data_IF_720703477927
#
_entry.id   IF_720703477927
#
_cell.length_a   1.000
_cell.length_b   1.000
_cell.length_c   1.000
_cell.angle_alpha   90.00
_cell.angle_beta   90.00
_cell.angle_gamma   90.00
#
_symmetry.space_group_name_H-M   'P 1'
#
loop_
_entity.id
_entity.type
_entity.pdbx_description
1 polymer ?
#
# COMPACT_ATOMS: atom_id res chain seq x y z
N UNK A 1 9.11 19.61 15.87
CA UNK A 1 8.46 20.04 14.48
C UNK A 1 7.11 19.28 14.39
N UNK A 2 5.95 19.97 14.67
CA UNK A 2 4.39 19.73 15.13
C UNK A 2 4.02 18.54 13.26
N UNK A 3 4.27 17.01 13.43
CA UNK A 3 4.04 16.38 12.64
C UNK A 3 2.44 16.92 11.80
N UNK A 4 2.47 17.36 10.85
CA UNK A 4 0.97 17.37 9.58
C UNK A 4 0.23 15.97 10.20
N UNK A 5 -0.70 16.89 10.57
CA UNK A 5 -1.90 15.44 10.52
C UNK A 5 -2.25 15.07 9.11
N UNK A 6 -1.54 13.46 9.06
CA UNK A 6 -1.64 12.50 7.74
C UNK A 6 -3.35 13.03 7.33
N UNK A 7 -3.51 13.16 6.12
CA UNK A 7 -4.48 13.18 5.53
C UNK A 7 -4.79 12.00 5.47
N UNK A 8 -6.44 11.47 5.24
CA UNK A 8 -7.19 9.81 4.78
C UNK A 8 -8.14 10.15 4.36
N UNK A 9 -7.84 9.83 2.97
CA UNK A 9 -9.25 9.63 1.89
C UNK A 9 -9.97 8.23 2.07
N UNK A 10 -11.40 8.32 2.04
CA UNK A 10 -11.78 6.91 1.58
C UNK A 10 -12.21 6.75 0.49
N UNK A 11 -12.97 5.77 -0.51
CA UNK A 11 -12.98 5.67 -1.87
C UNK A 11 -14.88 5.45 -0.76
N UNK A 12 -15.74 6.46 -1.64
CA UNK A 12 -17.32 6.50 -1.52
C UNK A 12 -17.79 5.23 -1.93
N UNK A 13 -18.20 4.49 -1.30
CA UNK A 13 -18.81 3.10 -1.09
C UNK A 13 -20.13 3.05 -2.07
N UNK A 14 -20.93 3.96 -2.76
CA UNK A 14 -21.85 4.15 -3.75
C UNK A 14 -21.57 4.34 -4.82
N UNK A 15 -20.25 5.16 -5.34
CA UNK A 15 -19.15 5.42 -6.82
C UNK A 15 -18.10 4.45 -6.46
N UNK A 16 -17.87 3.17 -7.10
CA UNK A 16 -16.52 2.16 -7.22
C UNK A 16 -15.43 3.37 -7.74
N UNK A 17 -15.04 4.62 -7.36
CA UNK A 17 -14.36 5.25 -7.61
C UNK A 17 -14.28 6.65 -6.92
N UNK A 18 -12.69 6.58 -6.50
CA UNK A 18 -12.29 8.30 -5.70
C UNK A 18 -13.04 9.13 -6.43
N UNK A 19 -13.58 10.27 -5.93
CA UNK A 19 -14.31 11.22 -6.48
C UNK A 19 -13.48 12.25 -6.83
N UNK A 20 -13.74 12.72 -8.35
CA UNK A 20 -12.65 13.55 -9.07
C UNK A 20 -11.90 14.93 -7.88
N UNK A 21 -13.08 15.24 -7.29
CA UNK A 21 -12.43 16.20 -6.21
C UNK A 21 -11.08 16.05 -5.33
N UNK A 22 -11.16 14.37 -4.91
CA UNK A 22 -10.51 14.15 -3.96
C UNK A 22 -9.19 13.46 -4.68
N UNK A 23 -9.33 12.69 -5.92
CA UNK A 23 -8.33 12.73 -7.26
C UNK A 23 -7.61 14.26 -7.59
N UNK A 24 -8.09 14.94 -7.35
CA UNK A 24 -6.99 16.31 -7.89
C UNK A 24 -6.59 16.91 -6.56
N UNK A 25 -7.36 16.99 -5.24
CA UNK A 25 -6.12 17.19 -3.97
C UNK A 25 -4.91 15.99 -3.75
N UNK A 26 -5.26 14.76 -4.06
CA UNK A 26 -3.94 13.68 -4.30
C UNK A 26 -2.73 14.50 -5.11
N UNK A 27 -3.37 14.43 -6.56
CA UNK A 27 -2.64 14.64 -7.18
C UNK A 27 -1.53 16.56 -7.22
N UNK A 28 -2.19 17.20 -6.29
CA UNK A 28 -1.66 18.62 -5.84
C UNK A 28 -0.43 18.26 -4.75
N UNK A 29 -0.36 16.82 -4.20
CA UNK A 29 0.38 16.35 -3.24
C UNK A 29 1.72 16.11 -4.45
N UNK A 30 1.52 15.75 -5.42
CA UNK A 30 2.51 15.05 -6.09
C UNK A 30 3.56 13.82 -5.63
N UNK A 31 2.90 13.06 -5.16
CA UNK A 31 3.93 12.02 -4.89
C UNK A 31 4.29 11.19 -5.86
N UNK A 32 5.57 10.55 -5.15
CA UNK A 32 6.23 9.92 -6.19
C UNK A 32 5.41 8.69 -6.73
N UNK A 33 4.91 7.73 -5.89
CA UNK A 33 4.16 6.79 -6.30
C UNK A 33 2.92 6.26 -5.30
N UNK A 34 2.20 5.37 -6.14
CA UNK A 34 1.05 4.90 -5.74
C UNK A 34 1.79 3.50 -5.08
N UNK A 35 1.39 3.36 -3.36
CA UNK A 35 2.22 2.00 -2.99
C UNK A 35 0.35 1.04 -2.94
N UNK A 36 0.65 -0.02 -3.52
CA UNK A 36 -0.27 -0.87 -3.35
C UNK A 36 0.07 -2.12 -2.45
N UNK A 37 -0.06 -1.96 -1.06
CA UNK A 37 0.28 -3.34 -0.28
C UNK A 37 -0.71 -4.51 -0.74
N UNK A 38 -0.10 -5.63 -0.58
CA UNK A 38 -0.44 -6.95 -0.79
C UNK A 38 -1.66 -7.32 0.73
N UNK A 39 -2.37 -8.53 -0.11
CA UNK A 39 -3.48 -8.63 1.17
C UNK A 39 -3.95 -10.12 0.96
N UNK A 40 -2.90 -11.11 0.34
CA UNK A 40 -3.20 -12.73 -0.25
C UNK A 40 -3.75 -12.52 -1.54
N UNK A 41 -3.51 -14.12 -2.10
CA UNK A 41 -4.09 -14.23 -3.12
C UNK A 41 -4.97 -15.79 -2.88
N UNK A 42 -5.79 -16.19 -4.11
CA UNK A 42 -6.92 -17.15 -4.17
C UNK A 42 -5.64 -18.19 -4.47
N UNK A 43 -5.27 -18.42 -6.28
CA UNK A 43 -4.46 -18.81 -6.77
C UNK A 43 -2.99 -17.91 -7.25
N UNK A 44 -2.58 -19.05 -8.06
CA UNK A 44 -1.39 -17.85 -8.59
C UNK A 44 -1.76 -16.81 -9.57
N UNK A 45 -2.36 -16.83 -10.15
CA UNK A 45 -2.91 -15.76 -10.93
C UNK A 45 -4.09 -14.90 -10.72
N UNK A 46 -5.04 -15.46 -9.29
CA UNK A 46 -6.40 -14.59 -8.67
C UNK A 46 -5.78 -13.99 -7.50
N UNK A 47 -5.85 -12.71 -7.55
CA UNK A 47 -5.95 -11.46 -5.91
C UNK A 47 -7.06 -12.06 -5.33
N UNK A 48 -6.91 -12.05 -4.12
CA UNK A 48 -7.88 -12.33 -3.19
C UNK A 48 -9.12 -11.01 -3.15
N UNK A 49 -9.82 -11.43 -2.84
CA UNK A 49 -11.35 -9.75 -3.33
C UNK A 49 -10.84 -8.94 -2.57
N UNK A 50 -10.11 -8.66 -1.41
CA UNK A 50 -9.46 -7.47 -0.56
C UNK A 50 -8.14 -7.03 -1.47
N UNK A 51 -7.14 -7.94 -1.90
CA UNK A 51 -6.52 -7.35 -2.37
C UNK A 51 -6.49 -7.11 -4.05
N UNK A 52 -7.91 -7.24 -4.82
CA UNK A 52 -8.31 -6.76 -5.68
C UNK A 52 -8.93 -5.40 -5.35
N UNK A 53 -9.53 -5.34 -4.70
CA UNK A 53 -10.52 -3.96 -3.83
C UNK A 53 -8.65 -2.89 -4.20
N UNK A 54 -7.55 -3.27 -3.49
CA UNK A 54 -6.42 -2.39 -3.27
C UNK A 54 -6.14 -2.10 -4.55
N UNK A 55 -6.08 -3.44 -5.47
CA UNK A 55 -5.84 -3.29 -6.98
C UNK A 55 -6.53 -1.71 -7.64
N UNK A 56 -7.70 -2.60 -7.59
CA UNK A 56 -8.92 -1.68 -8.13
C UNK A 56 -8.63 -0.09 -8.09
N UNK A 57 -8.49 -0.03 -6.84
CA UNK A 57 -8.61 1.74 -5.91
C UNK A 57 -7.02 2.36 -6.38
N UNK A 58 -6.11 1.65 -6.49
CA UNK A 58 -4.18 1.88 -6.72
C UNK A 58 -4.50 2.10 -8.25
N UNK A 59 -4.87 1.48 -9.25
CA UNK A 59 -5.17 1.47 -10.94
C UNK A 59 -6.18 2.94 -11.23
N UNK A 60 -7.08 2.92 -10.40
CA UNK A 60 -8.20 4.04 -10.22
C UNK A 60 -7.18 5.74 -10.07
N UNK A 61 -6.51 5.15 -8.99
CA UNK A 61 -5.89 6.73 -8.56
C UNK A 61 -4.48 6.87 -9.89
N UNK A 62 -4.38 5.82 -10.40
CA UNK A 62 -3.03 6.18 -11.68
C UNK A 62 -3.41 6.52 -12.59
N UNK A 63 -5.12 6.10 -13.74
CA UNK A 63 -5.35 6.16 -14.52
C UNK A 63 -5.96 8.28 -14.13
N UNK A 64 -6.17 8.57 -12.77
CA UNK A 64 -6.90 9.49 -13.05
C UNK A 64 -5.44 10.64 -12.82
N UNK A 65 -4.05 10.26 -12.85
CA UNK A 65 -2.80 11.17 -13.03
C UNK A 65 -2.22 11.43 -11.37
N UNK A 66 -2.83 10.93 -10.33
CA UNK A 66 -2.61 11.02 -9.33
C UNK A 66 -1.02 10.76 -8.87
N UNK A 67 -0.28 9.97 -8.99
CA UNK A 67 1.16 10.17 -9.40
C UNK A 67 1.50 8.91 -10.67
N UNK A 68 3.11 8.92 -10.94
CA UNK A 68 3.28 8.52 -12.14
C UNK A 68 3.72 7.33 -12.34
N UNK A 69 3.92 6.74 -10.88
CA UNK A 69 4.10 5.37 -10.97
C UNK A 69 3.69 4.71 -9.79
N UNK A 70 3.14 3.08 -9.70
CA UNK A 70 2.75 2.04 -9.05
C UNK A 70 3.86 1.27 -8.17
N UNK A 71 3.95 1.46 -7.57
CA UNK A 71 4.87 0.38 -6.15
C UNK A 71 4.11 -0.31 -5.62
N UNK A 72 4.24 -2.12 -6.06
CA UNK A 72 3.76 -3.23 -5.75
C UNK A 72 4.01 -3.77 -4.74
N UNK A 73 3.87 -4.06 -3.42
CA UNK A 73 4.34 -5.15 -2.54
C UNK A 73 3.81 -5.54 -1.39
N UNK A 74 4.15 -7.00 -1.52
CA UNK A 74 3.57 -8.54 -1.20
C UNK A 74 4.44 -9.52 -0.90
N UNK A 75 4.11 -10.64 -0.34
CA UNK A 75 4.77 -11.69 0.31
C UNK A 75 5.21 -12.68 -1.53
N UNK A 76 6.55 -12.49 -1.20
CA UNK A 76 7.23 -13.70 -2.34
C UNK A 76 7.79 -14.83 -1.95
N UNK A 77 7.56 -15.73 -0.61
CA UNK A 77 8.03 -15.99 -0.27
C UNK A 77 7.77 -17.81 -0.40
N UNK A 78 7.41 -17.98 -1.44
CA UNK A 78 7.11 -19.18 -2.15
C UNK A 78 6.61 -19.05 -3.49
N UNK A 79 7.26 -19.98 -4.15
CA UNK A 79 7.08 -19.68 -5.46
C UNK A 79 6.09 -20.37 -6.17
N UNK A 80 5.09 -20.90 -5.38
CA UNK A 80 4.14 -21.17 -5.90
C UNK A 80 2.71 -19.85 -4.80
N UNK A 81 2.52 -19.10 -4.24
CA UNK A 81 2.45 -18.20 -3.66
C UNK A 81 3.17 -17.05 -4.06
N UNK A 82 3.32 -16.59 -5.58
CA UNK A 82 3.80 -14.97 -5.47
C UNK A 82 2.75 -14.12 -6.06
N UNK A 83 2.66 -13.39 -4.49
CA UNK A 83 1.34 -12.58 -4.78
C UNK A 83 1.64 -10.96 -6.02
N UNK A 84 2.74 -10.85 -5.92
CA UNK A 84 3.51 -9.70 -6.64
C UNK A 84 2.97 -9.89 -8.10
N UNK A 85 3.40 -11.25 -8.75
CA UNK A 85 3.14 -12.12 -10.20
C UNK A 85 0.84 -11.55 -10.15
N UNK A 86 0.34 -12.05 -9.58
CA UNK A 86 -0.55 -11.84 -9.29
C UNK A 86 -1.08 -10.44 -9.16
N UNK A 87 -0.46 -9.72 -9.00
CA UNK A 87 -1.08 -8.17 -8.99
C UNK A 87 -0.10 -7.60 -9.71
N UNK A 88 1.17 -8.04 -10.23
CA UNK A 88 1.50 -7.53 -11.88
C UNK A 88 0.54 -7.60 -13.17
N UNK A 89 0.44 -8.84 -12.45
CA UNK A 89 -0.31 -9.60 -14.46
C UNK A 89 -1.72 -8.78 -13.88
N UNK A 90 -2.25 -8.79 -12.88
CA UNK A 90 -3.23 -8.07 -12.96
C UNK A 90 -3.68 -5.97 -13.54
N UNK A 91 -2.58 -5.37 -12.73
CA UNK A 91 -2.27 -4.34 -13.38
C UNK A 91 -1.92 -4.24 -14.61
N UNK A 92 -1.47 -5.23 -15.17
CA UNK A 92 -1.13 -5.06 -17.01
C UNK A 92 -2.82 -5.28 -17.50
N UNK A 93 -3.00 -6.49 -17.20
CA UNK A 93 -4.76 -6.52 -17.86
C UNK A 93 -5.51 -5.05 -17.69
N UNK A 94 -5.03 -4.30 -16.70
CA UNK A 94 -6.50 -3.18 -16.52
C UNK A 94 -5.65 -1.89 -17.42
N UNK A 95 -4.61 -2.43 -17.87
CA UNK A 95 -3.85 -1.12 -18.89
C UNK A 95 -2.66 -0.51 -18.43
N UNK A 96 -2.95 -0.43 -16.69
CA UNK A 96 -0.93 -0.06 -16.51
C UNK A 96 -0.11 -0.57 -17.69
N UNK A 97 1.19 0.61 -17.96
CA UNK A 97 1.87 0.17 -18.39
C UNK A 97 3.03 -0.83 -17.50
N UNK A 98 3.49 -1.76 -18.11
CA UNK A 98 4.50 -2.09 -16.96
C UNK A 98 5.62 -1.50 -17.19
N UNK A 99 6.47 -0.48 -17.77
CA UNK A 99 7.00 0.84 -17.21
C UNK A 99 6.97 1.76 -16.25
N UNK A 100 5.87 1.86 -15.58
CA UNK A 100 5.32 2.45 -14.15
C UNK A 100 4.76 1.40 -13.13
N UNK A 101 4.92 0.31 -13.58
CA UNK A 101 5.02 -0.87 -12.46
C UNK A 101 6.03 -1.10 -11.59
N UNK A 102 6.86 -0.81 -10.24
CA UNK A 102 7.78 -1.67 -9.64
C UNK A 102 7.10 -2.67 -8.79
N UNK A 103 7.98 -3.43 -8.35
CA UNK A 103 7.73 -4.73 -7.58
C UNK A 103 8.73 -5.06 -6.94
N UNK A 104 8.11 -4.64 -5.50
CA UNK A 104 9.35 -4.98 -4.18
C UNK A 104 8.93 -6.27 -4.06
N UNK A 105 10.17 -7.28 -4.10
CA UNK A 105 10.13 -8.86 -4.38
C UNK A 105 10.63 -9.34 -2.89
N UNK A 106 10.80 -8.14 -1.55
CA UNK A 106 11.67 -8.60 -0.08
C UNK A 106 10.82 -7.91 0.41
N UNK A 107 9.30 -7.49 0.60
CA UNK A 107 8.47 -6.65 1.40
C UNK A 107 7.88 -7.79 2.16
N UNK A 108 8.21 -8.65 3.25
CA UNK A 108 7.99 -9.69 3.90
C UNK A 108 7.27 -9.23 4.98
N UNK A 109 7.07 -7.76 5.04
CA UNK A 109 6.26 -7.31 6.37
C UNK A 109 6.14 -5.73 5.78
N UNK A 110 4.84 -5.02 6.51
CA UNK A 110 4.51 -3.19 6.35
C UNK A 110 5.98 -2.57 6.57
N UNK A 111 6.80 -3.04 7.51
CA UNK A 111 8.25 -2.12 8.04
C UNK A 111 8.77 -2.25 7.20
N UNK A 112 8.85 -3.34 6.54
CA UNK A 112 10.38 -4.15 5.99
C UNK A 112 9.84 -3.29 4.10
N UNK A 113 8.49 -3.26 3.76
CA UNK A 113 8.01 -2.51 2.84
C UNK A 113 8.09 -1.03 2.86
N UNK A 114 8.06 -0.14 3.82
CA UNK A 114 8.47 0.95 3.96
C UNK A 114 10.03 1.65 3.98
N UNK A 115 10.85 0.40 4.75
CA UNK A 115 12.19 0.84 4.78
C UNK A 115 13.07 0.98 3.23
N UNK A 116 11.74 -0.38 2.34
CA UNK A 116 12.52 -0.68 1.25
C UNK A 116 12.29 0.46 0.40
N UNK A 117 11.01 1.35 0.12
CA UNK A 117 9.97 2.31 -0.52
C UNK A 117 11.49 3.23 -0.17
N UNK A 118 11.97 3.69 0.80
CA UNK A 118 12.90 4.65 1.02
C UNK A 118 14.41 4.40 0.68
N UNK A 119 14.87 3.46 1.05
CA UNK A 119 15.76 2.97 0.94
C UNK A 119 16.46 2.48 -0.28
N UNK A 120 15.52 1.62 -1.34
CA UNK A 120 16.11 1.00 -2.38
C UNK A 120 15.08 1.69 -4.12
N UNK A 121 14.00 2.27 -3.24
CA UNK A 121 12.99 2.83 -4.39
C UNK A 121 12.75 4.66 -4.58
N UNK A 122 14.12 4.72 -3.49
CA UNK A 122 14.10 6.38 -3.48
C UNK A 122 12.62 7.16 -3.03
N UNK A 123 11.92 6.44 -2.33
CA UNK A 123 10.40 7.50 -2.18
C UNK A 123 10.62 8.29 -1.42
N UNK A 124 10.34 9.81 -1.27
CA UNK A 124 10.10 10.04 -0.38
C UNK A 124 8.63 10.85 -0.06
N UNK A 125 7.84 10.43 -0.91
CA UNK A 125 6.14 10.85 -0.64
C UNK A 125 5.56 9.66 -1.76
N UNK A 126 4.81 9.07 -0.95
CA UNK A 126 3.86 8.31 -1.39
C UNK A 126 2.48 7.84 -1.09
N UNK A 127 1.70 7.62 -1.97
CA UNK A 127 0.18 7.30 -1.14
C UNK A 127 -0.07 5.66 -1.16
N UNK A 128 -0.50 5.68 0.04
CA UNK A 128 -0.51 4.15 0.20
C UNK A 128 -1.94 3.81 0.45
N UNK A 129 -1.93 2.59 -0.70
CA UNK A 129 -3.62 1.98 -1.00
C UNK A 129 -3.75 1.00 -0.10
N UNK A 130 -4.58 0.85 1.10
CA UNK A 130 -4.99 -0.39 2.03
C UNK A 130 -6.33 -0.30 2.51
N UNK A 131 -6.77 -1.13 3.13
CA UNK A 131 -8.10 -1.15 4.11
C UNK A 131 -7.77 -0.40 4.91
N UNK A 132 -8.92 0.51 5.61
CA UNK A 132 -8.82 1.58 7.00
C UNK A 132 -8.19 0.45 8.01
N UNK A 133 -8.34 -0.22 8.14
CA UNK A 133 -7.94 -0.95 9.78
C UNK A 133 -6.44 -0.80 9.30
N UNK A 134 -5.80 -1.31 8.24
CA UNK A 134 -4.49 -1.37 8.05
C UNK A 134 -4.00 0.25 7.79
N UNK A 135 -4.43 0.70 7.43
CA UNK A 135 -4.06 2.08 7.04
C UNK A 135 -3.29 2.89 7.80
N UNK A 136 -3.23 3.48 9.49
CA UNK A 136 -2.63 3.95 9.87
C UNK A 136 -1.29 3.32 10.54
N UNK A 137 -1.48 1.79 10.53
CA UNK A 137 0.21 1.73 10.52
C UNK A 137 0.90 1.60 9.86
N UNK A 138 0.16 1.64 8.26
CA UNK A 138 0.92 1.94 7.19
C UNK A 138 1.96 3.26 7.04
N UNK A 139 0.95 4.35 7.33
CA UNK A 139 0.97 5.49 7.43
C UNK A 139 2.57 5.79 8.24
N UNK A 140 2.00 5.31 9.86
CA UNK A 140 3.37 5.85 10.75
C UNK A 140 4.22 4.95 10.40
N UNK A 141 4.37 3.99 9.52
CA UNK A 141 5.67 3.22 9.58
C UNK A 141 6.42 3.64 8.56
N UNK A 142 4.98 4.51 7.07
CA UNK A 142 6.56 5.36 6.37
C UNK A 142 6.58 6.63 7.04
N UNK A 143 5.81 7.41 7.36
CA UNK A 143 6.62 8.53 8.48
C UNK A 143 7.83 8.04 9.24
N UNK A 144 7.79 7.32 10.06
CA UNK A 144 8.83 6.72 10.93
C UNK A 144 10.34 6.46 10.13
N UNK A 145 10.18 6.14 8.59
CA UNK A 145 11.12 6.05 7.63
C UNK A 145 11.52 7.73 6.57
N UNK A 146 10.74 8.47 7.62
CA UNK A 146 10.95 9.91 6.98
C UNK A 146 10.23 9.80 5.53
N UNK A 147 9.53 9.34 5.31
CA UNK A 147 8.64 9.82 4.11
C UNK A 147 7.16 10.73 4.28
N UNK A 148 6.75 11.39 3.52
CA UNK A 148 5.57 11.90 3.14
C UNK A 148 4.57 11.06 2.98
N UNK A 149 3.62 10.75 3.67
CA UNK A 149 2.10 9.85 3.49
C UNK A 149 1.20 9.64 3.38
N UNK A 150 0.60 9.72 2.48
CA UNK A 150 -0.95 9.53 2.32
C UNK A 150 -1.74 8.42 2.00
N UNK A 151 -2.88 8.54 3.19
CA UNK A 151 -3.13 6.95 3.20
C UNK A 151 -4.63 6.90 2.05
N UNK A 152 -4.96 6.08 1.56
CA UNK A 152 -6.26 5.62 1.02
C UNK A 152 -6.99 4.23 0.91
N UNK A 153 -8.06 4.47 1.63
CA UNK A 153 -9.17 3.24 1.98
C UNK A 153 -9.72 2.79 1.02
N UNK A 154 -9.39 1.53 0.81
CA UNK A 154 -9.67 0.56 -0.29
C UNK A 154 -11.06 -0.39 -0.15
N UNK A 155 -11.70 0.06 1.10
CA UNK A 155 -12.66 -0.72 1.16
C UNK A 155 -14.12 -1.08 0.69
N UNK A 156 -14.08 -1.30 -0.45
CA UNK A 156 -15.37 -1.29 -1.14
C UNK A 156 -16.12 -2.30 -0.99
N UNK A 157 -15.78 -3.36 -0.06
CA UNK A 157 -16.43 -4.24 0.40
C UNK A 157 -16.73 -4.56 1.59
N UNK A 158 -17.50 -5.26 2.63
CA UNK A 158 -17.52 -5.40 3.93
C UNK A 158 -17.03 -7.32 3.92
N UNK A 159 -15.74 -7.87 4.46
CA UNK A 159 -15.25 -8.61 4.35
C UNK A 159 -15.50 -9.90 5.89
N UNK A 160 -16.27 -11.10 5.68
CA UNK A 160 -15.84 -11.38 7.16
C UNK A 160 -14.68 -11.68 7.70
N UNK A 161 -14.98 -11.16 9.09
CA UNK A 161 -13.39 -11.45 9.75
C UNK A 161 -12.86 -10.05 9.84
N UNK A 162 -13.60 -9.01 10.05
CA UNK A 162 -13.33 -7.68 10.36
C UNK A 162 -12.83 -7.43 11.17
N UNK A 163 -13.72 -7.70 12.50
CA UNK A 163 -13.34 -7.66 13.93
C UNK A 163 -11.62 -8.56 14.50
N UNK A 164 -11.26 -10.20 14.08
CA UNK A 164 -10.08 -10.65 13.91
C UNK A 164 -8.89 -9.75 13.30
N UNK A 165 -9.18 -9.35 11.71
CA UNK A 165 -8.05 -8.40 11.44
C UNK A 165 -8.00 -7.17 11.94
N UNK A 166 -8.77 -6.08 12.58
CA UNK A 166 -8.90 -5.48 13.90
C UNK A 166 -8.04 -5.80 15.04
N UNK A 167 -8.52 -6.95 15.65
CA UNK A 167 -7.64 -7.43 16.66
C UNK A 167 -6.44 -7.38 16.54
N UNK A 168 -5.70 -7.76 15.61
CA UNK A 168 -4.22 -8.51 14.70
C UNK A 168 -3.58 -7.19 14.47
N UNK A 169 -4.41 -6.02 13.80
CA UNK A 169 -3.44 -5.64 13.88
C UNK A 169 -3.32 -4.42 14.93
N UNK A 170 -4.09 -3.92 15.78
CA UNK A 170 -3.93 -3.53 17.24
C UNK A 170 -2.87 -4.22 17.86
N UNK A 171 -2.60 -5.50 17.89
CA UNK A 171 -1.11 -6.29 18.58
C UNK A 171 0.00 -5.72 17.36
N UNK A 172 -0.40 -5.63 15.79
CA UNK A 172 0.64 -5.57 15.13
C UNK A 172 1.06 -3.64 15.43
N UNK A 173 0.21 -2.86 15.91
CA UNK A 173 0.28 -1.68 16.01
C UNK A 173 1.77 -1.38 17.36
N UNK A 174 1.42 -1.94 18.36
CA UNK A 174 1.93 -2.26 19.24
C UNK A 174 3.20 -2.77 19.26
N UNK A 175 3.50 -3.34 18.59
CA UNK A 175 4.61 -4.28 18.03
C UNK A 175 5.80 -3.39 17.20
N UNK A 176 5.17 -2.75 16.19
CA UNK A 176 5.76 -1.75 15.20
C UNK A 176 6.25 -0.42 16.71
N UNK A 177 5.38 0.20 16.95
CA UNK A 177 5.25 0.94 17.93
C UNK A 177 7.03 0.20 18.62
N UNK A 178 7.14 -0.58 19.65
CA UNK A 178 8.06 -0.93 20.37
C UNK A 178 9.35 -0.78 19.50
N UNK A 179 9.52 -1.62 18.58
CA UNK A 179 10.03 -1.81 17.51
C UNK A 179 11.01 -0.58 17.17
N UNK A 180 10.37 0.64 16.31
CA UNK A 180 11.03 1.62 16.28
C UNK A 180 11.02 2.59 17.59
N UNK A 181 10.65 2.35 18.46
CA UNK A 181 10.65 3.16 19.23
C UNK A 181 12.51 2.51 20.29
N UNK A 182 12.38 0.89 20.58
CA UNK A 182 13.08 0.43 20.85
C UNK A 182 14.96 -0.36 20.19
N UNK A 183 14.42 -0.41 18.72
CA UNK A 183 14.91 -1.45 17.75
C UNK A 183 15.95 -0.68 16.50
N UNK A 184 17.23 -1.29 16.33
CA UNK A 184 17.95 -0.72 14.95
C UNK A 184 17.11 -1.88 13.89
N UNK A 185 16.46 -0.36 13.15
CA UNK A 185 16.04 -1.39 12.00
C UNK A 185 16.97 -1.08 10.55
N UNK A 186 17.03 -2.60 10.03
CA UNK A 186 17.93 -2.65 8.66
C UNK A 186 17.19 -3.06 7.98
N UNK A 187 17.82 -2.91 6.42
CA UNK A 187 16.56 -3.21 5.18
C UNK A 187 17.31 -4.85 5.19
N UNK A 188 16.47 -5.81 4.70
CA UNK A 188 16.87 -6.65 4.06
C UNK A 188 17.37 -6.95 2.75
N UNK A 189 18.46 -7.56 2.13
CA UNK A 189 18.86 -7.35 0.73
C UNK A 189 18.98 -6.25 0.26
N UNK A 190 19.61 -5.33 0.66
CA UNK A 190 20.11 -4.25 -0.10
C UNK A 190 22.37 -4.57 -0.12
N UNK A 191 22.56 -5.06 -1.32
CA UNK A 191 24.06 -4.92 -1.73
C UNK A 191 23.36 -5.40 -3.34
#
# INVERSE_FOLDING_TARGET
KTASPSLQYSIDTQESSISDSNSQKLAEEKADCIMILGAGIIDRETPSEILKDRLDAGIALYKKGVAPKILLTGDNGQKEHNELHAMLSYCIKQGVPKSDIFCDHAGFSTSESMVRAKNIFDVNKLIIVTQKYHEYRAIYLAEAEGMDATGVSADQHDFEGASYREAREILARNKDFIINHLGNRKAVGGE
#
